data_IF_811033493935
#
_entry.id   IF_811033493935
#
_cell.length_a   1.000
_cell.length_b   1.000
_cell.length_c   1.000
_cell.angle_alpha   90.00
_cell.angle_beta   90.00
_cell.angle_gamma   90.00
#
_symmetry.space_group_name_H-M   'P 1'
#
loop_
_entity.id
_entity.type
_entity.pdbx_description
1 polymer ?
#
# COMPACT_ATOMS: atom_id res chain seq x y z
N UNK A 1 18.53 -14.17 -7.84
CA UNK A 1 18.57 -13.82 -6.84
C UNK A 1 17.69 -13.75 -6.10
N UNK A 2 18.45 -13.88 -4.53
CA UNK A 2 17.48 -14.24 -3.69
C UNK A 2 17.19 -13.01 -3.04
N UNK A 3 16.03 -12.14 -2.37
CA UNK A 3 15.95 -11.07 -1.88
C UNK A 3 15.65 -10.98 -0.56
N UNK A 4 16.30 -11.03 0.54
CA UNK A 4 15.60 -11.18 1.88
C UNK A 4 15.65 -9.58 2.60
N UNK A 5 13.99 -9.29 3.18
CA UNK A 5 14.39 -8.60 4.04
C UNK A 5 14.29 -8.78 5.88
N UNK A 6 15.13 -8.70 6.44
CA UNK A 6 16.05 -9.27 7.89
C UNK A 6 15.66 -8.66 9.06
N UNK A 7 14.25 -9.28 9.67
CA UNK A 7 13.57 -8.15 10.39
C UNK A 7 12.60 -9.26 11.46
N UNK A 8 13.30 -9.08 12.90
CA UNK A 8 11.74 -9.90 13.88
C UNK A 8 10.70 -9.22 13.61
N UNK A 9 10.74 -7.96 13.62
CA UNK A 9 9.12 -7.21 13.72
C UNK A 9 8.46 -7.15 12.66
N UNK A 10 7.01 -7.62 13.47
CA UNK A 10 5.82 -7.92 12.78
C UNK A 10 5.67 -6.73 12.03
N UNK A 11 5.49 -5.32 12.81
CA UNK A 11 5.01 -4.20 11.72
C UNK A 11 5.95 -3.57 10.77
N UNK A 12 7.42 -3.54 10.93
CA UNK A 12 7.86 -3.28 10.35
C UNK A 12 7.97 -4.30 8.62
N UNK A 13 7.29 -5.23 9.21
CA UNK A 13 7.52 -6.49 7.83
C UNK A 13 6.23 -5.44 7.07
N UNK A 14 5.26 -5.52 7.74
CA UNK A 14 4.10 -5.22 7.20
C UNK A 14 3.93 -3.75 6.74
N UNK A 15 4.35 -2.87 7.36
CA UNK A 15 4.95 -1.23 6.40
C UNK A 15 5.88 -1.92 5.43
N UNK A 16 6.83 -2.39 5.23
CA UNK A 16 7.12 -3.15 3.66
C UNK A 16 6.77 -3.54 2.97
N UNK A 17 6.13 -5.08 3.20
CA UNK A 17 5.30 -5.55 2.72
C UNK A 17 4.15 -4.22 1.51
N UNK A 18 3.34 -3.43 2.35
CA UNK A 18 2.55 -2.72 2.08
C UNK A 18 3.07 -1.45 1.12
N UNK A 19 4.28 -1.25 1.44
CA UNK A 19 4.82 -0.04 0.27
C UNK A 19 5.43 -1.03 -1.10
N UNK A 20 5.83 -2.05 -0.43
CA UNK A 20 6.42 -2.70 -1.52
C UNK A 20 5.46 -3.20 -2.89
N UNK A 21 4.00 -3.25 -2.36
CA UNK A 21 2.92 -3.49 -2.89
C UNK A 21 2.93 -5.26 -3.90
N UNK A 22 3.23 -5.62 -3.44
CA UNK A 22 4.15 -6.96 -4.68
C UNK A 22 4.63 -6.44 -5.53
N UNK A 23 5.82 -5.45 -5.74
CA UNK A 23 6.43 -5.48 -6.79
C UNK A 23 7.30 -5.93 -7.31
N UNK A 24 7.68 -6.74 -6.04
CA UNK A 24 9.26 -7.28 -6.00
C UNK A 24 8.77 -8.32 -5.00
N UNK A 25 9.62 -9.92 -5.27
CA UNK A 25 9.56 -10.95 -3.93
C UNK A 25 10.44 -11.32 -3.23
N UNK A 26 10.20 -10.93 -2.08
CA UNK A 26 11.20 -11.11 -1.04
C UNK A 26 10.97 -12.35 -0.34
N UNK A 27 11.93 -12.73 0.47
CA UNK A 27 11.74 -13.69 2.05
C UNK A 27 11.96 -13.12 3.06
N UNK A 28 11.03 -13.47 4.14
CA UNK A 28 11.07 -13.11 5.09
C UNK A 28 12.31 -13.92 6.20
N UNK A 29 13.02 -13.67 6.88
CA UNK A 29 13.92 -13.89 7.89
C UNK A 29 14.20 -13.20 9.31
N UNK A 30 13.75 -14.18 9.73
CA UNK A 30 13.83 -13.72 11.48
C UNK A 30 15.13 -14.20 11.55
N UNK A 31 15.64 -13.54 11.95
CA UNK A 31 17.56 -13.71 12.64
C UNK A 31 17.84 -12.72 13.73
N UNK A 32 18.21 -13.35 14.71
CA UNK A 32 19.11 -12.67 15.46
C UNK A 32 20.36 -11.87 15.52
N UNK A 33 20.08 -10.69 15.55
CA UNK A 33 21.39 -10.09 14.98
C UNK A 33 22.24 -9.18 15.73
N UNK A 34 23.15 -9.46 16.18
CA UNK A 34 23.75 -7.90 17.25
C UNK A 34 23.99 -6.95 16.90
N UNK A 35 23.02 -5.72 17.34
CA UNK A 35 23.20 -4.54 16.88
C UNK A 35 24.89 -4.13 17.96
N UNK A 36 26.11 -3.31 17.24
CA UNK A 36 26.76 -2.62 17.33
C UNK A 36 26.26 -1.28 18.03
N UNK A 37 26.98 -0.84 19.45
CA UNK A 37 26.86 0.27 20.22
C UNK A 37 27.25 1.12 19.08
N UNK A 38 26.85 2.09 18.41
CA UNK A 38 27.16 3.70 18.13
C UNK A 38 26.25 4.53 18.01
N UNK A 39 26.36 6.06 17.76
CA UNK A 39 25.36 6.86 17.30
C UNK A 39 24.73 6.77 16.45
N UNK A 40 25.74 6.83 15.19
CA UNK A 40 25.79 6.83 14.09
C UNK A 40 24.73 5.08 13.61
N UNK A 41 23.40 5.07 13.12
CA UNK A 41 22.56 4.76 12.81
C UNK A 41 22.86 3.79 11.72
N UNK A 42 23.58 4.68 10.93
CA UNK A 42 23.97 4.08 9.73
C UNK A 42 24.68 2.97 9.71
N UNK A 43 25.98 3.53 9.90
CA UNK A 43 27.11 2.29 10.55
C UNK A 43 26.38 0.87 11.71
N UNK A 44 25.47 0.97 12.20
CA UNK A 44 25.08 -0.01 13.05
C UNK A 44 24.17 -0.69 12.35
N UNK A 45 23.37 -0.09 10.72
CA UNK A 45 22.42 -0.89 10.28
C UNK A 45 23.39 -1.84 9.01
N UNK A 46 24.63 -0.81 8.55
CA UNK A 46 25.22 -1.86 7.81
C UNK A 46 26.24 -2.75 8.16
N UNK A 47 26.39 -2.91 9.28
CA UNK A 47 27.11 -3.88 10.26
C UNK A 47 26.30 -4.59 10.42
N UNK A 48 24.46 -4.73 10.66
CA UNK A 48 23.35 -5.49 11.01
C UNK A 48 23.53 -6.63 9.48
N UNK A 49 23.16 -5.56 8.45
CA UNK A 49 23.19 -5.99 7.24
C UNK A 49 24.52 -6.81 6.55
N UNK A 50 25.69 -6.62 7.02
CA UNK A 50 26.97 -7.37 6.40
C UNK A 50 26.64 -8.97 7.45
N UNK A 51 26.59 -8.54 8.66
CA UNK A 51 26.23 -10.22 9.68
C UNK A 51 25.17 -11.24 9.08
N UNK A 52 24.02 -10.14 8.50
CA UNK A 52 22.24 -11.08 7.93
C UNK A 52 23.42 -12.10 6.64
N UNK A 53 23.61 -10.92 5.68
CA UNK A 53 24.47 -11.90 4.86
C UNK A 53 25.41 -12.47 4.93
N UNK A 54 25.95 -12.66 5.52
CA UNK A 54 27.21 -13.97 6.21
C UNK A 54 26.18 -15.41 6.67
N UNK A 55 25.14 -14.87 7.77
CA UNK A 55 24.52 -16.20 8.00
C UNK A 55 23.85 -16.75 7.04
N UNK A 56 23.18 -16.12 6.03
CA UNK A 56 21.97 -16.54 5.23
C UNK A 56 22.76 -16.97 4.20
N UNK A 57 24.48 -16.63 3.94
CA UNK A 57 24.97 -17.18 2.85
C UNK A 57 25.79 -18.93 3.19
N UNK A 58 25.73 -18.85 4.77
CA UNK A 58 26.72 -20.34 4.74
C UNK A 58 25.37 -20.89 5.06
N UNK A 59 25.70 -22.22 4.76
CA UNK A 59 24.82 -23.18 5.04
C UNK A 59 25.37 -24.08 6.55
N UNK A 60 24.67 -24.87 7.30
CA UNK A 60 24.47 -25.31 8.77
C UNK A 60 26.31 -25.90 9.10
N UNK A 61 26.80 -25.97 7.57
CA UNK A 61 28.23 -26.67 7.95
C UNK A 61 29.16 -25.76 7.59
N UNK A 62 28.63 -24.06 6.61
CA UNK A 62 30.01 -23.00 6.88
C UNK A 62 30.19 -23.17 5.44
N UNK A 63 29.67 -23.71 4.46
CA UNK A 63 29.94 -23.79 3.09
C UNK A 63 29.22 -23.15 2.50
N UNK A 64 29.50 -22.00 1.46
CA UNK A 64 29.07 -20.70 0.80
C UNK A 64 28.05 -21.79 -0.13
N UNK A 65 26.96 -20.82 -0.44
CA UNK A 65 25.86 -21.01 -1.03
C UNK A 65 26.01 -20.62 -2.31
N UNK A 66 25.68 -21.23 -3.58
CA UNK A 66 26.00 -20.63 -4.69
C UNK A 66 24.86 -19.84 -5.64
N UNK A 67 24.00 -19.89 -4.72
CA UNK A 67 23.11 -18.54 -4.56
C UNK A 67 23.15 -17.09 -4.61
N UNK A 68 23.15 -16.47 -5.14
CA UNK A 68 23.48 -15.01 -4.71
C UNK A 68 22.46 -14.66 -4.40
N UNK A 69 22.37 -14.04 -2.89
CA UNK A 69 21.97 -12.89 -1.96
C UNK A 69 22.14 -11.50 -1.31
N UNK A 70 20.35 -11.04 -1.57
CA UNK A 70 20.34 -10.04 -1.58
C UNK A 70 19.96 -9.74 -0.21
N UNK A 71 20.23 -8.99 0.84
CA UNK A 71 20.19 -8.55 2.25
C UNK A 71 19.93 -7.22 2.23
N UNK A 72 18.57 -7.24 3.03
CA UNK A 72 18.03 -5.58 2.77
C UNK A 72 17.78 -5.90 4.87
N UNK A 73 18.38 -4.79 5.39
CA UNK A 73 17.85 -4.40 7.01
C UNK A 73 17.53 -3.28 7.06
N UNK A 74 16.56 -2.72 8.41
CA UNK A 74 16.21 -1.59 8.41
C UNK A 74 16.32 -1.17 10.03
N UNK A 75 16.98 0.08 10.34
CA UNK A 75 16.82 0.54 11.52
C UNK A 75 16.14 2.08 11.77
N UNK A 76 15.81 2.30 12.99
CA UNK A 76 14.95 3.47 13.25
C UNK A 76 15.43 4.20 14.43
N UNK A 77 15.61 5.31 14.47
CA UNK A 77 16.10 6.58 15.49
C UNK A 77 15.34 7.61 15.97
N UNK A 78 15.16 7.76 17.41
CA UNK A 78 14.68 9.65 17.77
C UNK A 78 15.35 10.09 17.98
N UNK A 79 15.74 11.38 17.70
CA UNK A 79 16.66 12.52 17.97
C UNK A 79 16.46 13.58 18.77
N UNK A 80 16.57 13.94 20.06
CA UNK A 80 16.04 14.63 20.43
C UNK A 80 17.02 15.98 20.66
N UNK A 81 16.67 16.96 20.89
CA UNK A 81 17.20 18.54 20.39
C UNK A 81 17.82 18.77 21.69
N UNK A 82 16.80 18.44 22.88
CA UNK A 82 17.05 19.01 24.21
C UNK A 82 17.81 17.92 25.08
N UNK A 83 18.17 16.63 24.81
CA UNK A 83 18.97 15.64 25.12
C UNK A 83 20.71 15.40 23.80
N UNK A 84 21.09 16.65 22.94
CA UNK A 84 22.29 16.79 22.12
C UNK A 84 21.59 15.32 21.13
N UNK A 85 20.30 15.43 20.56
CA UNK A 85 20.41 13.98 19.37
C UNK A 85 20.26 12.80 20.27
N UNK A 86 20.44 12.44 21.57
CA UNK A 86 19.99 11.28 22.20
C UNK A 86 18.63 11.07 22.33
N UNK A 87 18.04 10.05 22.39
CA UNK A 87 18.46 8.57 22.21
C UNK A 87 18.88 8.37 21.14
N UNK A 88 18.58 8.78 19.92
CA UNK A 88 19.15 8.06 18.62
C UNK A 88 18.61 6.47 18.48
N UNK A 89 19.76 6.03 18.30
CA UNK A 89 19.25 4.37 17.69
C UNK A 89 19.12 3.94 19.25
N UNK A 90 18.91 4.01 20.41
CA UNK A 90 18.94 3.88 21.50
C UNK A 90 17.17 3.93 21.73
N UNK A 91 16.84 4.58 21.06
CA UNK A 91 15.01 4.82 21.35
C UNK A 91 14.37 3.62 21.69
N UNK A 92 14.58 2.59 21.47
CA UNK A 92 13.77 1.15 22.15
C UNK A 92 14.25 0.81 23.60
N UNK A 93 15.66 1.05 24.00
CA UNK A 93 15.77 0.97 25.52
C UNK A 93 15.57 2.02 26.45
N UNK A 94 15.27 3.31 26.09
CA UNK A 94 15.16 4.17 26.32
C UNK A 94 13.59 4.40 26.76
N UNK A 95 12.57 4.25 25.62
CA UNK A 95 11.40 3.71 25.76
C UNK A 95 11.05 2.69 26.87
N UNK A 96 11.52 1.39 26.99
CA UNK A 96 11.33 0.32 27.64
C UNK A 96 11.67 0.71 28.92
N UNK A 97 12.31 1.56 29.25
CA UNK A 97 13.09 2.47 30.42
C UNK A 97 11.56 3.28 31.57
N UNK A 98 11.47 4.33 30.43
CA UNK A 98 10.82 5.42 30.96
C UNK A 98 9.31 5.38 30.58
N UNK A 99 9.08 4.29 29.34
CA UNK A 99 7.96 4.60 28.48
C UNK A 99 7.85 6.24 27.75
N UNK A 100 6.35 6.11 27.17
CA UNK A 100 6.21 7.22 26.59
C UNK A 100 5.83 8.65 27.26
N UNK A 101 5.65 8.24 28.34
CA UNK A 101 5.16 10.00 29.24
C UNK A 101 6.63 10.25 29.59
N UNK A 102 7.49 9.06 30.87
CA UNK A 102 8.78 9.52 31.04
C UNK A 102 9.49 10.18 29.59
N UNK A 103 9.51 9.70 28.58
CA UNK A 103 10.38 10.81 27.82
C UNK A 103 9.79 12.10 27.18
N UNK A 104 8.60 11.57 27.77
CA UNK A 104 7.55 13.20 27.41
C UNK A 104 7.99 14.29 28.38
N UNK A 105 8.31 13.50 29.78
CA UNK A 105 8.79 14.63 30.95
C UNK A 105 10.02 15.02 30.62
N UNK A 106 10.90 14.20 30.25
CA UNK A 106 12.05 14.59 29.74
C UNK A 106 12.16 16.02 28.76
N UNK A 107 11.45 16.21 27.94
CA UNK A 107 11.40 17.00 27.05
C UNK A 107 10.48 18.24 27.62
N UNK A 108 9.97 18.02 28.36
CA UNK A 108 9.12 19.22 28.92
C UNK A 108 9.76 19.80 29.74
N UNK A 109 10.39 19.26 30.58
CA UNK A 109 11.44 19.51 32.26
C UNK A 109 12.48 20.25 31.46
N UNK A 110 13.33 19.87 29.86
CA UNK A 110 14.12 20.62 29.57
C UNK A 110 13.76 21.63 28.72
N UNK A 111 12.09 22.06 28.53
CA UNK A 111 11.40 23.35 28.01
C UNK A 111 11.99 23.11 26.84
N UNK A 112 12.62 21.95 25.65
CA UNK A 112 12.41 21.61 24.28
C UNK A 112 11.84 20.37 23.62
N UNK A 113 11.04 20.47 22.80
CA UNK A 113 10.22 19.48 22.60
C UNK A 113 10.67 19.39 20.99
N UNK A 114 11.73 19.20 20.45
CA UNK A 114 12.22 19.61 18.90
C UNK A 114 12.98 18.18 19.12
N UNK A 115 12.48 17.66 17.70
CA UNK A 115 12.99 16.23 17.53
C UNK A 115 13.23 15.65 16.12
N UNK A 116 13.88 14.73 15.84
CA UNK A 116 13.97 14.07 14.64
C UNK A 116 13.64 13.01 14.33
N UNK A 117 13.25 11.88 13.33
CA UNK A 117 13.29 10.52 13.39
C UNK A 117 13.96 10.48 12.37
N UNK A 118 14.86 9.21 12.14
CA UNK A 118 15.73 8.79 11.04
C UNK A 118 15.31 7.33 10.99
N UNK A 119 15.16 6.79 9.54
CA UNK A 119 14.90 5.72 9.45
C UNK A 119 16.53 5.53 8.55
N UNK A 120 16.49 4.02 8.53
CA UNK A 120 17.84 3.77 7.32
C UNK A 120 17.64 2.14 6.94
N UNK A 121 17.40 2.19 5.96
CA UNK A 121 17.93 0.98 4.66
C UNK A 121 18.94 0.44 4.63
N UNK A 122 19.44 -0.35 4.98
CA UNK A 122 21.10 -0.84 4.04
C UNK A 122 20.97 -2.17 3.31
N UNK A 123 21.20 -2.17 2.15
CA UNK A 123 21.51 -3.27 1.21
C UNK A 123 22.94 -3.81 0.65
N UNK A 124 22.78 -5.30 1.32
CA UNK A 124 24.36 -6.02 0.72
C UNK A 124 24.11 -7.27 0.26
N UNK A 125 25.15 -6.97 -0.99
CA UNK A 125 25.07 -8.39 -1.83
C UNK A 125 25.96 -9.14 -2.06
N UNK A 126 26.86 -8.87 -0.99
CA UNK A 126 28.21 -9.42 -0.58
C UNK A 126 29.52 -9.44 -1.16
N UNK A 127 29.07 -8.11 -1.81
CA UNK A 127 30.31 -7.08 -2.22
C UNK A 127 30.05 -5.34 -2.44
N UNK A 128 28.83 -5.33 -2.44
CA UNK A 128 28.49 -3.73 -2.89
C UNK A 128 27.56 -3.45 -1.34
N UNK A 129 27.99 -2.05 -0.64
CA UNK A 129 26.89 -2.17 0.28
C UNK A 129 26.40 -0.18 -0.14
N UNK A 130 25.19 -0.71 0.06
CA UNK A 130 24.59 0.61 -0.01
C UNK A 130 23.16 1.25 1.31
N UNK A 131 23.70 2.19 1.44
CA UNK A 131 22.50 2.59 2.74
C UNK A 131 21.51 3.71 2.14
N UNK A 132 20.42 4.20 2.38
CA UNK A 132 19.31 4.80 2.09
C UNK A 132 18.45 5.44 3.62
N UNK A 133 18.63 6.83 3.48
CA UNK A 133 18.39 7.38 4.92
C UNK A 133 17.38 8.09 4.18
N UNK A 134 15.96 8.13 5.48
CA UNK A 134 14.78 9.02 5.34
C UNK A 134 14.99 9.74 6.55
N UNK A 135 14.95 10.72 6.51
CA UNK A 135 14.72 11.72 8.40
C UNK A 135 13.01 12.59 7.92
N UNK A 136 12.72 13.02 9.44
CA UNK A 136 11.30 13.53 9.05
C UNK A 136 11.57 14.54 10.61
N UNK A 137 11.50 15.69 10.19
CA UNK A 137 11.05 17.05 11.93
C UNK A 137 10.29 16.38 12.21
N UNK A 138 10.03 16.92 13.60
CA UNK A 138 8.48 16.78 14.54
C UNK A 138 9.24 17.14 15.84
N UNK A 139 8.02 17.05 16.45
CA UNK A 139 8.34 17.24 18.04
C UNK A 139 7.88 16.17 18.85
N UNK A 140 8.24 16.35 20.14
CA UNK A 140 7.99 15.39 21.09
C UNK A 140 6.64 15.78 21.94
N UNK A 141 5.21 14.99 21.50
CA UNK A 141 3.84 15.69 22.36
C UNK A 141 3.49 14.36 22.92
N UNK A 142 2.38 15.06 23.77
CA UNK A 142 1.70 13.63 24.57
C UNK A 142 0.97 13.01 24.48
N UNK A 143 1.43 11.47 24.96
CA UNK A 143 0.85 10.42 24.71
C UNK A 143 -0.44 10.24 24.03
N UNK A 144 -0.76 9.89 22.56
CA UNK A 144 -2.29 9.86 21.88
C UNK A 144 -1.68 8.61 21.08
N UNK A 145 -3.01 7.68 21.03
CA UNK A 145 -3.44 6.93 20.15
C UNK A 145 -2.43 5.73 20.78
N UNK A 146 -2.51 4.70 19.63
CA UNK A 146 -2.27 3.14 20.51
C UNK A 146 -0.79 3.55 21.01
N UNK A 147 -0.74 2.47 21.64
CA UNK A 147 1.22 2.23 22.12
C UNK A 147 1.53 1.15 21.90
N UNK A 148 1.07 0.67 20.53
CA UNK A 148 1.32 -0.66 20.22
C UNK A 148 2.99 -1.26 19.73
N UNK A 149 3.45 0.27 19.45
CA UNK A 149 4.40 0.35 18.52
C UNK A 149 5.48 1.33 19.21
N UNK A 150 6.07 1.49 19.53
CA UNK A 150 7.24 1.87 19.96
C UNK A 150 7.06 3.59 20.56
N UNK A 151 7.20 4.27 19.77
CA UNK A 151 7.34 5.91 20.54
C UNK A 151 6.55 6.51 19.39
N UNK A 152 6.01 5.93 18.30
CA UNK A 152 4.50 6.24 17.18
C UNK A 152 3.56 7.31 17.70
N UNK A 153 3.32 7.43 19.56
CA UNK A 153 2.02 7.97 20.29
C UNK A 153 2.75 8.99 20.78
N UNK A 154 4.34 9.25 20.63
CA UNK A 154 4.65 11.13 20.88
C UNK A 154 5.42 11.37 19.84
N UNK A 155 5.32 11.14 18.95
CA UNK A 155 5.89 11.83 18.00
C UNK A 155 4.81 12.35 16.96
N UNK A 156 5.24 13.68 17.07
CA UNK A 156 4.23 14.46 15.89
C UNK A 156 5.33 15.22 14.71
N UNK A 157 4.72 14.52 13.36
CA UNK A 157 6.05 15.43 12.38
C UNK A 157 5.50 16.94 12.69
N UNK A 158 6.65 17.60 12.09
CA UNK A 158 6.22 18.75 11.30
C UNK A 158 5.18 19.54 10.71
N UNK A 159 4.27 20.22 11.21
CA UNK A 159 2.87 20.79 10.77
C UNK A 159 2.32 19.99 10.58
N UNK A 160 2.55 19.02 11.29
CA UNK A 160 0.75 18.25 11.60
C UNK A 160 0.58 17.91 13.22
N UNK A 161 -1.03 17.93 13.80
CA UNK A 161 -1.32 17.69 15.22
C UNK A 161 -1.59 16.76 16.01
N UNK A 162 -1.34 15.74 14.89
CA UNK A 162 -1.80 14.08 15.28
C UNK A 162 0.08 13.92 15.24
N UNK A 163 -0.17 12.61 16.60
CA UNK A 163 1.00 12.19 16.50
C UNK A 163 1.00 10.58 15.44
N UNK A 164 1.88 9.60 15.33
CA UNK A 164 1.88 8.77 14.18
C UNK A 164 0.79 8.25 14.65
N UNK A 165 0.65 7.62 16.19
CA UNK A 165 -0.50 6.45 16.22
C UNK A 165 -1.44 7.08 16.00
N UNK A 166 -2.07 7.91 15.75
CA UNK A 166 -3.13 8.68 15.21
C UNK A 166 -3.54 9.00 14.09
N UNK A 167 -2.73 8.60 12.84
CA UNK A 167 -2.31 8.72 11.68
C UNK A 167 -2.88 7.03 10.85
N UNK A 168 -3.44 7.40 10.05
CA UNK A 168 -4.17 6.29 9.19
C UNK A 168 -2.24 5.70 8.79
N UNK A 169 -2.82 4.82 7.83
CA UNK A 169 -1.18 3.91 7.01
C UNK A 169 -0.74 5.16 5.84
N UNK A 170 -1.59 5.81 5.34
CA UNK A 170 -1.40 6.54 4.29
C UNK A 170 -1.39 7.99 4.50
N UNK A 171 -2.12 8.27 5.47
CA UNK A 171 -1.47 9.97 6.46
C UNK A 171 -0.17 9.80 6.89
N UNK A 172 0.47 8.66 7.74
CA UNK A 172 1.52 8.45 7.97
C UNK A 172 2.60 8.13 6.90
N UNK A 173 2.28 7.92 5.80
CA UNK A 173 3.23 7.54 4.57
C UNK A 173 3.91 8.91 3.95
N UNK A 174 2.65 9.84 4.29
CA UNK A 174 3.49 10.95 3.55
C UNK A 174 4.79 11.55 4.49
N UNK A 175 4.89 11.67 5.95
CA UNK A 175 5.93 12.04 6.76
C UNK A 175 6.94 10.62 7.27
N UNK A 176 6.43 9.37 6.85
CA UNK A 176 7.13 8.47 7.45
C UNK A 176 8.74 8.48 7.16
N UNK A 177 9.45 8.98 7.66
CA UNK A 177 10.92 8.69 7.48
C UNK A 177 11.56 7.50 7.02
N UNK A 178 10.47 5.90 7.64
CA UNK A 178 10.69 4.81 7.07
C UNK A 178 10.25 4.79 5.37
N UNK A 179 8.89 5.47 5.42
CA UNK A 179 8.58 5.71 3.73
C UNK A 179 9.52 6.10 2.68
N UNK A 180 10.66 7.76 3.25
CA UNK A 180 11.21 8.39 2.86
C UNK A 180 12.16 7.49 2.29
N UNK A 181 13.19 6.38 3.13
CA UNK A 181 14.21 5.51 2.59
C UNK A 181 13.65 4.93 2.10
N UNK A 182 12.46 4.29 2.11
CA UNK A 182 12.23 3.29 1.42
C UNK A 182 12.04 3.76 -0.16
N UNK A 183 11.91 4.85 -0.37
CA UNK A 183 11.47 5.14 -1.94
C UNK A 183 12.67 5.15 -2.52
N UNK A 184 13.93 5.22 -1.93
CA UNK A 184 14.91 5.66 -2.68
C UNK A 184 15.80 4.14 -2.60
N UNK A 185 15.91 2.71 -1.32
CA UNK A 185 15.80 1.72 -1.20
C UNK A 185 15.01 1.31 -2.88
N UNK A 186 13.71 1.30 -2.65
CA UNK A 186 13.30 0.81 -4.02
C UNK A 186 13.42 1.02 -5.25
N UNK A 187 14.19 2.03 -5.45
CA UNK A 187 14.39 2.74 -6.44
C UNK A 187 15.81 1.71 -6.90
N UNK A 188 16.62 1.61 -6.38
CA UNK A 188 17.96 0.81 -6.65
C UNK A 188 18.01 -0.67 -6.75
N UNK A 189 16.98 -1.10 -5.96
CA UNK A 189 16.80 -2.37 -6.08
C UNK A 189 16.30 -3.04 -6.91
N UNK A 190 15.40 -2.19 -7.48
CA UNK A 190 14.84 -2.60 -8.74
C UNK A 190 16.02 -2.21 -10.17
N UNK A 191 16.75 -1.74 -9.59
CA UNK A 191 17.51 -1.50 -10.78
C UNK A 191 18.79 -2.78 -11.24
N UNK A 192 18.87 -3.47 -9.36
CA UNK A 192 19.93 -4.54 -9.46
C UNK A 192 19.17 -6.13 -10.22
N UNK A 193 18.17 -5.85 -10.82
CA UNK A 193 17.40 -7.15 -11.78
C UNK A 193 17.39 -7.66 -12.86
N UNK A 194 17.91 -8.01 -13.65
CA UNK A 194 18.02 -8.37 -15.09
C UNK A 194 16.66 -7.36 -15.98
N UNK A 195 16.84 -6.82 -16.66
CA UNK A 195 15.54 -5.94 -17.54
C UNK A 195 15.07 -7.10 -18.90
N UNK A 196 13.38 -7.31 -18.28
CA UNK A 196 13.01 -8.30 -19.51
C UNK A 196 12.00 -7.56 -20.37
N UNK A 197 11.68 -8.07 -21.55
CA UNK A 197 10.48 -7.25 -22.15
C UNK A 197 9.27 -7.32 -21.66
N UNK A 198 8.46 -6.07 -20.97
CA UNK A 198 7.13 -6.02 -20.91
C UNK A 198 6.14 -6.35 -21.50
N UNK A 199 6.25 -6.35 -23.02
CA UNK A 199 5.37 -6.31 -23.48
C UNK A 199 5.21 -8.04 -24.14
N UNK A 200 6.60 -8.44 -24.28
CA UNK A 200 6.31 -10.27 -24.53
C UNK A 200 5.68 -10.84 -23.21
N UNK A 201 5.96 -10.22 -22.11
CA UNK A 201 5.59 -11.17 -20.33
C UNK A 201 3.90 -10.55 -20.64
N UNK A 202 3.85 -9.62 -20.71
CA UNK A 202 2.29 -9.36 -20.81
C UNK A 202 1.35 -10.13 -22.11
N UNK A 203 1.77 -10.44 -23.07
CA UNK A 203 1.26 -11.18 -24.20
C UNK A 203 1.32 -12.63 -23.75
N UNK A 204 2.41 -12.95 -22.89
CA UNK A 204 2.27 -14.17 -22.87
C UNK A 204 0.86 -14.41 -21.32
N UNK A 205 1.18 -13.43 -20.39
CA UNK A 205 0.48 -13.60 -19.40
C UNK A 205 -0.90 -13.83 -19.74
N UNK A 206 -1.28 -13.36 -20.74
CA UNK A 206 -2.53 -13.33 -21.81
C UNK A 206 -2.84 -14.55 -21.82
N UNK A 207 -2.31 -14.75 -22.18
CA UNK A 207 -1.99 -16.13 -23.42
C UNK A 207 -2.20 -17.21 -22.29
N UNK A 208 -1.77 -17.21 -20.85
CA UNK A 208 -1.97 -17.79 -20.06
C UNK A 208 -3.44 -17.65 -18.97
N UNK A 209 -3.51 -16.54 -19.05
CA UNK A 209 -4.99 -16.12 -18.39
C UNK A 209 -6.36 -16.80 -19.72
N UNK A 210 -6.16 -16.56 -21.00
CA UNK A 210 -6.74 -17.47 -22.03
C UNK A 210 -7.23 -18.39 -21.83
N UNK A 211 -6.13 -19.79 -21.27
CA UNK A 211 -6.44 -20.95 -20.82
C UNK A 211 -6.38 -21.59 -19.32
N UNK A 212 -6.59 -20.47 -18.63
CA UNK A 212 -7.53 -20.60 -17.44
C UNK A 212 -6.07 -20.93 -16.15
N UNK A 213 -4.87 -20.56 -16.74
CA UNK A 213 -4.18 -20.20 -15.56
C UNK A 213 -3.54 -19.24 -15.16
N UNK A 214 -5.03 -18.72 -14.21
CA UNK A 214 -4.75 -17.24 -13.79
C UNK A 214 -3.64 -16.79 -12.73
N UNK A 215 -2.69 -18.24 -11.80
CA UNK A 215 -2.20 -17.85 -11.19
C UNK A 215 -0.61 -17.63 -11.98
N UNK A 216 -0.16 -17.87 -12.69
CA UNK A 216 0.82 -17.86 -13.55
C UNK A 216 0.49 -16.81 -14.87
N UNK A 217 -0.23 -16.15 -14.76
CA UNK A 217 -0.86 -15.12 -15.60
C UNK A 217 -0.89 -13.69 -14.85
N UNK A 218 -1.57 -13.94 -13.54
CA UNK A 218 -0.85 -13.14 -12.17
C UNK A 218 0.74 -12.70 -12.08
N UNK A 219 1.24 -13.93 -11.92
CA UNK A 219 2.84 -13.76 -11.81
C UNK A 219 3.42 -12.96 -12.90
N UNK A 220 2.70 -13.33 -14.36
CA UNK A 220 3.60 -12.48 -15.44
C UNK A 220 3.30 -11.32 -15.46
N UNK A 221 2.14 -10.85 -15.24
CA UNK A 221 1.60 -9.71 -15.40
C UNK A 221 2.37 -8.37 -14.33
N UNK A 222 2.41 -9.48 -13.24
CA UNK A 222 3.42 -8.83 -11.74
C UNK A 222 4.82 -8.13 -12.15
N UNK A 223 5.19 -9.25 -13.54
CA UNK A 223 6.97 -9.10 -13.27
C UNK A 223 7.05 -8.07 -14.39
N UNK A 224 5.92 -7.76 -15.61
CA UNK A 224 5.53 -6.92 -16.27
C UNK A 224 5.65 -5.77 -15.97
N UNK A 225 4.82 -5.92 -15.19
CA UNK A 225 4.55 -4.09 -14.17
C UNK A 225 5.60 -3.61 -13.91
N UNK A 226 6.32 -5.05 -12.92
CA UNK A 226 7.81 -4.41 -12.57
C UNK A 226 8.72 -3.98 -13.37
N UNK A 227 8.59 -4.68 -14.77
CA UNK A 227 9.73 -3.89 -15.84
C UNK A 227 9.47 -2.91 -16.21
N UNK A 228 8.14 -2.53 -16.32
CA UNK A 228 7.50 -0.97 -16.41
C UNK A 228 7.91 -0.23 -15.34
N UNK A 229 8.06 0.14 -14.30
CA UNK A 229 8.39 0.52 -13.31
C UNK A 229 9.94 0.38 -13.29
N UNK A 230 10.56 0.06 -13.27
CA UNK A 230 12.09 -0.06 -13.53
C UNK A 230 12.62 0.97 -14.52
N UNK A 231 11.35 0.71 -15.67
CA UNK A 231 11.68 1.81 -16.64
C UNK A 231 11.51 3.28 -16.68
N UNK A 232 10.14 3.68 -15.83
CA UNK A 232 9.76 4.72 -15.31
C UNK A 232 11.07 5.38 -14.31
N UNK A 233 11.39 4.39 -13.15
CA UNK A 233 12.46 5.16 -12.16
C UNK A 233 14.26 5.32 -13.06
N UNK A 234 13.92 4.59 -14.59
CA UNK A 234 15.93 5.41 -15.31
C UNK A 234 15.46 6.57 -15.76
N UNK A 235 14.21 7.33 -15.21
CA UNK A 235 13.90 8.71 -16.16
C UNK A 235 13.50 8.68 -17.69
N UNK A 236 12.59 7.51 -18.06
CA UNK A 236 11.99 7.63 -19.27
C UNK A 236 10.50 7.18 -19.22
N UNK A 237 9.73 7.90 -18.28
CA UNK A 237 8.58 7.49 -18.21
C UNK A 237 7.83 8.15 -19.59
N UNK A 238 7.49 7.16 -20.62
CA UNK A 238 6.87 7.40 -22.00
C UNK A 238 5.67 6.94 -21.70
N UNK A 239 4.73 7.52 -22.47
CA UNK A 239 3.53 7.48 -22.52
C UNK A 239 3.00 5.59 -22.77
N UNK A 240 3.56 5.19 -23.78
CA UNK A 240 3.53 3.78 -24.24
C UNK A 240 3.59 3.05 -22.62
N UNK A 241 4.64 3.60 -22.01
CA UNK A 241 5.12 2.81 -20.24
C UNK A 241 3.93 2.91 -19.59
N UNK A 242 3.64 4.39 -19.90
CA UNK A 242 1.97 4.75 -18.50
C UNK A 242 0.66 4.01 -18.48
N UNK A 243 0.75 3.77 -20.14
CA UNK A 243 -0.52 3.22 -20.67
C UNK A 243 -0.53 1.47 -20.54
N UNK A 244 1.13 1.07 -20.79
CA UNK A 244 1.36 -0.61 -20.14
C UNK A 244 0.94 -0.86 -18.52
N UNK A 245 1.52 -0.13 -17.96
CA UNK A 245 1.02 0.31 -16.56
C UNK A 245 -0.02 0.08 -15.87
N UNK A 246 -0.71 0.79 -16.64
CA UNK A 246 -2.20 1.14 -16.53
C UNK A 246 -2.87 -0.38 -16.92
N UNK A 247 -2.60 -1.07 -18.28
CA UNK A 247 -3.45 -2.36 -18.87
C UNK A 247 -2.95 -3.25 -17.68
N UNK A 248 -1.91 -3.56 -17.29
CA UNK A 248 -1.24 -4.34 -16.49
C UNK A 248 -1.99 -4.44 -15.32
N UNK A 249 -2.36 -3.01 -14.31
CA UNK A 249 -2.97 -3.07 -12.91
C UNK A 249 -4.03 -3.39 -13.53
N UNK A 250 -4.92 -2.96 -14.37
CA UNK A 250 -6.81 -3.61 -14.74
C UNK A 250 -6.63 -5.32 -15.00
N UNK A 251 -5.46 -5.47 -15.70
CA UNK A 251 -5.57 -6.90 -15.49
C UNK A 251 -5.33 -7.58 -14.01
N UNK A 252 -4.40 -7.28 -13.09
CA UNK A 252 -4.04 -7.67 -11.89
C UNK A 252 -5.67 -7.73 -11.11
N UNK A 253 -6.02 -6.29 -11.25
CA UNK A 253 -6.86 -6.17 -10.55
C UNK A 253 -8.68 -7.03 -10.41
N UNK A 254 -8.71 -7.52 -11.96
CA UNK A 254 -9.60 -8.22 -12.40
C UNK A 254 -9.21 -10.27 -11.67
N UNK A 255 -7.91 -9.92 -11.87
CA UNK A 255 -7.19 -11.43 -10.89
C UNK A 255 -7.73 -11.53 -9.89
N UNK A 256 -7.84 -10.47 -8.66
CA UNK A 256 -7.45 -10.11 -7.26
C UNK A 256 -9.23 -10.65 -7.35
N UNK A 257 -10.14 -9.37 -8.47
CA UNK A 257 -11.14 -9.36 -8.24
C UNK A 257 -12.36 -10.91 -8.17
N UNK A 258 -11.74 -12.07 -9.18
CA UNK A 258 -12.12 -13.30 -9.16
C UNK A 258 -11.82 -14.09 -8.28
N UNK A 259 -10.43 -13.36 -7.81
CA UNK A 259 -10.15 -14.85 -6.55
C UNK A 259 -10.93 -14.61 -5.19
N UNK A 260 -11.52 -13.22 -5.18
CA UNK A 260 -12.22 -12.77 -3.84
C UNK A 260 -10.95 -11.97 -2.84
N UNK A 261 -9.82 -11.42 -3.43
CA UNK A 261 -8.68 -10.96 -2.58
C UNK A 261 -9.57 -9.69 -2.72
N UNK A 262 -10.52 -9.16 -2.06
CA UNK A 262 -11.01 -7.78 -2.35
C UNK A 262 -10.32 -6.79 -2.13
N UNK A 263 -9.15 -6.30 -0.72
CA UNK A 263 -8.47 -5.55 -0.26
C UNK A 263 -7.56 -5.54 -1.43
N UNK A 264 -6.86 -6.31 -1.96
CA UNK A 264 -5.75 -5.77 -3.58
C UNK A 264 -6.27 -5.76 -4.47
N UNK A 265 -7.64 -5.96 -4.59
CA UNK A 265 -8.46 -5.54 -6.06
C UNK A 265 -8.67 -4.47 -5.86
N UNK A 266 -8.94 -3.49 -4.99
CA UNK A 266 -9.64 -2.31 -4.37
C UNK A 266 -8.13 -1.04 -4.85
N UNK A 267 -7.08 -1.59 -3.86
CA UNK A 267 -5.74 -0.70 -3.78
C UNK A 267 -5.55 -1.06 -5.61
N UNK A 268 -5.26 -2.30 -6.29
CA UNK A 268 -5.21 -1.58 -7.54
C UNK A 268 -5.61 -0.71 -8.61
N UNK A 269 -7.10 -0.76 -8.22
CA UNK A 269 -8.09 0.37 -8.44
C UNK A 269 -7.61 1.64 -8.38
N UNK A 270 -7.14 1.27 -7.08
CA UNK A 270 -7.03 2.85 -6.21
C UNK A 270 -5.69 3.57 -6.93
N UNK A 271 -4.17 3.02 -7.21
CA UNK A 271 -3.12 3.30 -7.29
C UNK A 271 -3.61 3.99 -9.18
N UNK A 272 -4.34 3.24 -10.04
CA UNK A 272 -4.93 3.81 -11.21
C UNK A 272 -5.99 5.49 -11.70
N UNK A 273 -6.57 5.23 -10.26
CA UNK A 273 -7.20 6.69 -9.71
C UNK A 273 -6.28 7.71 -9.60
N UNK A 274 -5.96 7.44 -8.25
CA UNK A 274 -4.60 8.28 -8.24
C UNK A 274 -3.96 9.02 -9.24
N UNK A 275 -3.43 8.19 -10.58
CA UNK A 275 -3.21 8.59 -11.63
C UNK A 275 -3.52 9.42 -12.41
N UNK A 276 -4.98 9.75 -12.27
CA UNK A 276 -5.61 10.53 -12.62
C UNK A 276 -5.62 11.84 -11.86
N UNK A 277 -4.91 12.95 -13.10
CA UNK A 277 -4.74 14.51 -12.31
C UNK A 277 -6.13 14.64 -12.21
N UNK A 278 -7.06 14.50 -12.33
CA UNK A 278 -8.24 15.73 -12.63
C UNK A 278 -9.46 14.85 -12.51
N UNK A 279 -9.75 13.70 -12.27
CA UNK A 279 -10.81 12.62 -12.05
C UNK A 279 -12.39 13.13 -12.03
N UNK A 280 -12.32 14.77 -11.05
CA UNK A 280 -13.75 15.09 -11.15
C UNK A 280 -14.23 15.97 -12.54
N UNK A 281 -12.95 16.45 -13.10
CA UNK A 281 -12.93 17.37 -14.36
C UNK A 281 -13.64 15.63 -15.77
N UNK A 282 -12.60 14.71 -15.53
CA UNK A 282 -12.66 13.71 -16.60
C UNK A 282 -14.43 13.50 -16.09
N UNK A 283 -15.19 12.55 -15.11
CA UNK A 283 -16.34 12.21 -14.77
C UNK A 283 -17.30 13.65 -15.67
N UNK A 284 -17.04 14.67 -14.95
CA UNK A 284 -18.24 15.63 -15.72
C UNK A 284 -17.98 15.81 -17.05
N UNK A 285 -16.80 15.98 -17.80
CA UNK A 285 -16.94 15.54 -19.31
C UNK A 285 -18.05 14.55 -19.51
N UNK A 286 -17.51 13.53 -19.01
CA UNK A 286 -18.54 11.95 -19.81
C UNK A 286 -20.15 12.03 -19.55
N UNK A 287 -20.20 12.85 -17.94
CA UNK A 287 -21.45 13.35 -17.86
C UNK A 287 -22.27 14.40 -18.58
N UNK A 288 -21.89 15.31 -19.20
CA UNK A 288 -21.94 15.97 -20.18
C UNK A 288 -22.70 15.20 -21.59
N UNK A 289 -21.56 14.90 -22.04
CA UNK A 289 -21.68 13.70 -23.43
C UNK A 289 -23.45 12.87 -22.62
N UNK A 290 -23.39 12.00 -21.29
CA UNK A 290 -24.42 11.43 -21.70
C UNK A 290 -25.98 12.19 -21.70
N UNK A 291 -25.68 13.55 -21.28
CA UNK A 291 -26.85 14.16 -20.98
C UNK A 291 -27.40 14.56 -22.62
N UNK A 292 -26.10 15.29 -23.16
CA UNK A 292 -26.42 15.39 -24.69
C UNK A 292 -27.20 14.50 -25.48
N UNK A 293 -26.59 12.98 -25.23
CA UNK A 293 -27.06 12.12 -25.85
C UNK A 293 -28.52 11.53 -24.86
N UNK A 294 -29.30 11.82 -24.51
CA UNK A 294 -30.35 11.66 -23.54
C UNK A 294 -31.27 12.55 -24.50
N UNK A 295 -30.92 13.86 -24.70
CA UNK A 295 -31.42 14.96 -25.64
C UNK A 295 -31.54 15.23 -27.20
N UNK A 296 -30.90 14.21 -27.77
CA UNK A 296 -30.45 14.07 -28.94
C UNK A 296 -31.32 13.35 -29.52
N UNK A 297 -32.31 13.96 -31.07
CA UNK A 297 -33.12 13.15 -32.01
C UNK A 297 -32.81 11.62 -32.36
N UNK A 298 -33.50 10.68 -32.41
CA UNK A 298 -32.99 9.22 -32.69
C UNK A 298 -32.59 8.68 -33.98
N UNK A 299 -31.40 9.81 -34.82
CA UNK A 299 -30.97 9.49 -35.69
C UNK A 299 -29.85 9.79 -35.88
N UNK A 300 -28.95 9.97 -34.75
CA UNK A 300 -27.40 9.91 -34.83
C UNK A 300 -26.84 9.17 -34.54
N UNK A 301 -26.41 8.19 -35.06
CA UNK A 301 -25.17 6.88 -34.17
C UNK A 301 -24.02 7.33 -34.27
N UNK A 302 -23.08 8.27 -33.18
CA UNK A 302 -22.11 8.90 -33.27
C UNK A 302 -21.38 9.07 -31.53
N UNK A 303 -21.38 7.43 -31.09
CA UNK A 303 -20.85 8.33 -29.90
C UNK A 303 -19.38 7.36 -29.41
N UNK A 304 -19.27 6.39 -30.42
CA UNK A 304 -17.85 5.66 -30.16
C UNK A 304 -16.73 6.86 -30.78
N UNK A 305 -16.70 7.79 -32.23
CA UNK A 305 -15.79 8.33 -32.87
C UNK A 305 -15.21 9.56 -31.82
N UNK A 306 -16.47 9.94 -31.41
CA UNK A 306 -16.01 11.03 -30.67
C UNK A 306 -15.55 11.30 -29.07
N UNK A 307 -15.68 9.78 -28.66
CA UNK A 307 -14.95 9.32 -27.46
C UNK A 307 -13.32 9.06 -28.13
N UNK A 308 -13.37 8.61 -28.84
CA UNK A 308 -11.79 8.13 -29.37
C UNK A 308 -11.15 9.40 -29.85
N UNK A 309 -11.87 10.67 -30.42
CA UNK A 309 -10.86 11.70 -30.85
C UNK A 309 -10.78 12.73 -29.43
N UNK A 310 -11.65 12.41 -28.40
CA UNK A 310 -11.32 13.56 -26.99
C UNK A 310 -10.66 12.64 -26.37
N UNK A 311 -10.45 11.29 -26.51
CA UNK A 311 -9.03 10.61 -25.24
C UNK A 311 -8.11 10.93 -26.59
N UNK A 312 -7.83 11.09 -27.84
CA UNK A 312 -6.87 10.88 -28.66
C UNK A 312 -6.07 12.19 -28.65
N UNK A 313 -6.60 13.46 -28.27
CA UNK A 313 -6.67 14.56 -27.91
C UNK A 313 -6.01 15.19 -26.77
N UNK A 314 -6.66 14.46 -25.10
CA UNK A 314 -6.02 14.40 -24.51
C UNK A 314 -4.94 13.67 -24.54
N UNK A 315 -4.68 12.70 -25.35
CA UNK A 315 -3.60 11.76 -25.09
C UNK A 315 -2.56 13.03 -25.86
N UNK A 316 -2.90 13.73 -26.52
CA UNK A 316 -1.78 14.40 -27.43
C UNK A 316 -1.15 15.91 -26.37
N UNK A 317 -2.21 15.96 -25.25
CA UNK A 317 -1.67 17.12 -24.51
C UNK A 317 -1.10 16.59 -23.33
N UNK A 318 -0.76 15.21 -23.02
CA UNK A 318 -0.01 14.50 -21.83
C UNK A 318 -1.00 14.25 -20.62
N UNK A 319 -2.00 14.64 -20.62
CA UNK A 319 -3.15 13.95 -19.92
C UNK A 319 -3.24 12.65 -19.80
N UNK A 320 -2.95 11.77 -19.20
CA UNK A 320 -3.75 10.47 -18.89
C UNK A 320 -5.64 10.62 -18.82
N UNK A 321 -6.06 10.42 -20.02
CA UNK A 321 -7.23 10.47 -20.21
C UNK A 321 -7.98 8.65 -19.82
N UNK A 322 -8.54 8.14 -19.55
CA UNK A 322 -9.33 7.25 -19.32
C UNK A 322 -10.36 7.04 -19.84
N UNK A 323 -11.00 5.82 -20.81
CA UNK A 323 -11.85 5.65 -20.96
C UNK A 323 -12.93 5.16 -20.35
N UNK A 324 -14.01 5.95 -20.61
CA UNK A 324 -15.36 5.74 -20.51
C UNK A 324 -15.76 4.34 -19.49
N UNK A 325 -15.86 3.22 -20.28
CA UNK A 325 -15.45 1.71 -20.32
C UNK A 325 -14.65 1.47 -18.78
N UNK A 326 -13.02 1.72 -19.25
CA UNK A 326 -12.28 1.77 -17.85
C UNK A 326 -12.94 2.22 -16.82
N UNK A 327 -13.11 3.58 -16.75
CA UNK A 327 -13.96 3.81 -15.33
C UNK A 327 -14.64 3.28 -14.65
N UNK A 328 -15.60 2.52 -15.87
CA UNK A 328 -17.38 2.27 -15.49
C UNK A 328 -16.68 0.70 -14.71
N UNK A 329 -15.76 -0.08 -15.44
CA UNK A 329 -15.08 -1.35 -14.91
C UNK A 329 -14.55 -0.92 -13.25
N UNK A 330 -13.44 0.29 -13.09
CA UNK A 330 -12.60 0.48 -11.91
C UNK A 330 -13.77 0.69 -10.89
N UNK A 331 -14.67 1.37 -10.86
CA UNK A 331 -15.81 1.56 -10.12
C UNK A 331 -16.80 0.56 -9.47
N UNK A 332 -16.94 -0.31 -10.62
CA UNK A 332 -17.92 -1.24 -10.74
C UNK A 332 -17.03 -2.64 -9.57
N UNK A 333 -15.87 -2.43 -9.74
CA UNK A 333 -14.91 -3.91 -9.01
C UNK A 333 -14.76 -2.89 -7.76
N UNK A 334 -14.36 -1.63 -7.08
CA UNK A 334 -14.09 -0.92 -6.16
C UNK A 334 -15.80 -1.26 -5.30
N UNK A 335 -17.38 -1.48 -5.63
CA UNK A 335 -18.22 -0.90 -4.94
C UNK A 335 -18.77 -2.49 -4.94
N UNK A 336 -18.70 -3.35 -6.04
CA UNK A 336 -18.41 -4.78 -5.67
C UNK A 336 -17.69 -5.07 -4.51
N UNK A 337 -16.21 -5.24 -4.49
CA UNK A 337 -15.33 -5.09 -3.09
C UNK A 337 -15.62 -4.90 -1.76
N UNK A 338 -15.84 -3.78 -1.53
CA UNK A 338 -16.48 -2.71 -0.68
C UNK A 338 -17.72 -3.58 0.29
N UNK A 339 -18.64 -3.56 -1.02
CA UNK A 339 -20.05 -4.49 -0.59
C UNK A 339 -19.81 -5.90 0.24
N UNK A 340 -18.65 -6.61 -0.77
CA UNK A 340 -17.97 -8.16 0.13
C UNK A 340 -17.33 -7.68 1.57
N UNK A 341 -16.46 -6.71 1.54
CA UNK A 341 -15.78 -6.17 3.18
C UNK A 341 -16.89 -5.66 3.72
N UNK A 342 -18.19 -5.42 3.74
CA UNK A 342 -19.17 -4.48 4.13
C UNK A 342 -18.75 -3.48 4.81
N UNK A 343 -18.58 -2.58 3.59
CA UNK A 343 -17.97 -1.30 3.88
C UNK A 343 -18.86 -0.39 3.14
N UNK A 344 -20.14 -0.38 3.25
CA UNK A 344 -21.33 -0.18 2.62
C UNK A 344 -21.80 1.29 2.28
N UNK A 345 -20.80 2.18 2.42
CA UNK A 345 -21.10 3.58 2.06
C UNK A 345 -20.18 4.06 1.17
N UNK A 346 -19.34 3.14 1.17
CA UNK A 346 -18.01 3.19 0.06
C UNK A 346 -18.40 2.65 -1.14
N UNK A 347 -19.00 1.41 -0.95
CA UNK A 347 -19.98 0.95 -2.11
C UNK A 347 -20.80 1.34 -2.82
N UNK A 348 -21.56 2.70 -1.85
CA UNK A 348 -22.32 3.61 -2.44
C UNK A 348 -21.67 4.52 -3.12
N UNK A 349 -21.06 4.96 -2.49
CA UNK A 349 -20.12 6.33 -3.43
C UNK A 349 -20.01 6.10 -4.57
N UNK A 350 -19.17 4.50 -4.88
CA UNK A 350 -18.71 3.87 -6.16
C UNK A 350 -19.62 3.47 -7.33
N UNK A 351 -20.62 3.36 -6.61
CA UNK A 351 -22.19 3.32 -7.32
C UNK A 351 -22.78 4.47 -8.15
N UNK A 352 -23.12 5.81 -7.10
CA UNK A 352 -22.97 6.59 -7.41
C UNK A 352 -22.00 7.21 -8.86
N UNK A 353 -20.66 7.01 -8.63
CA UNK A 353 -19.47 7.63 -9.72
C UNK A 353 -19.98 7.06 -10.78
N UNK A 354 -20.56 5.47 -11.10
CA UNK A 354 -21.12 4.96 -12.08
C UNK A 354 -21.61 5.60 -13.05
N UNK A 355 -23.40 5.94 -12.27
CA UNK A 355 -24.25 6.60 -12.75
C UNK A 355 -23.82 7.96 -12.92
N UNK A 356 -22.68 8.63 -12.43
CA UNK A 356 -22.84 10.08 -13.23
C UNK A 356 -22.38 9.80 -14.83
N UNK A 357 -21.39 8.71 -14.97
CA UNK A 357 -21.16 9.00 -16.13
C UNK A 357 -22.05 7.26 -17.10
N UNK A 358 -22.47 6.52 -16.63
CA UNK A 358 -23.32 5.43 -17.38
C UNK A 358 -25.41 5.00 -16.29
N UNK A 359 -25.75 6.25 -16.20
CA UNK A 359 -27.24 6.32 -15.65
C UNK A 359 -27.98 4.68 -15.80
N UNK A 360 -27.44 3.91 -17.20
CA UNK A 360 -28.47 3.09 -17.64
C UNK A 360 -27.87 1.77 -17.21
N UNK A 361 -27.10 1.57 -16.53
CA UNK A 361 -26.00 0.29 -16.08
C UNK A 361 -26.97 -0.80 -15.63
N UNK A 362 -27.01 -1.74 -16.06
CA UNK A 362 -27.81 -3.04 -15.54
C UNK A 362 -27.02 -3.63 -13.79
N UNK A 363 -25.63 -3.51 -14.19
CA UNK A 363 -24.60 -4.14 -13.42
C UNK A 363 -24.79 -2.86 -11.68
N UNK A 364 -25.20 -1.42 -11.77
CA UNK A 364 -24.92 -1.16 -10.81
C UNK A 364 -26.39 -1.12 -10.15
N UNK A 365 -27.84 -0.93 -10.97
CA UNK A 365 -28.93 -1.75 -10.26
C UNK A 365 -28.96 -2.67 -9.67
N UNK A 366 -28.07 -3.67 -10.43
CA UNK A 366 -28.22 -5.35 -9.56
C UNK A 366 -27.58 -5.02 -8.09
N UNK A 367 -26.12 -4.39 -8.38
CA UNK A 367 -25.74 -3.97 -7.37
C UNK A 367 -26.27 -3.22 -6.10
N UNK A 368 -26.88 -2.35 -6.48
CA UNK A 368 -27.91 -1.92 -4.99
C UNK A 368 -29.12 -2.71 -4.58
N UNK A 369 -29.61 -3.20 -5.24
CA UNK A 369 -30.47 -4.09 -4.74
C UNK A 369 -29.43 -4.95 -3.75
N UNK A 370 -28.47 -5.47 -3.90
CA UNK A 370 -28.06 -6.53 -3.22
C UNK A 370 -27.14 -5.55 -2.19
N UNK A 371 -26.74 -4.38 -2.00
CA UNK A 371 -26.10 -3.76 -1.01
C UNK A 371 -27.24 -3.26 -0.05
N UNK A 372 -28.63 -3.05 -0.52
CA UNK A 372 -29.53 -2.81 0.08
C UNK A 372 -30.42 -4.19 1.27
N UNK A 373 -30.38 -5.25 0.64
CA UNK A 373 -30.46 -6.57 1.42
C UNK A 373 -29.21 -6.53 2.43
N UNK A 374 -28.15 -6.82 1.84
CA UNK A 374 -26.96 -7.17 2.95
C UNK A 374 -26.74 -5.69 3.86
N UNK A 375 -26.71 -4.50 3.61
CA UNK A 375 -27.03 -3.55 4.77
C UNK A 375 -28.23 -4.07 6.39
N UNK A 376 -29.44 -4.15 5.59
CA UNK A 376 -30.38 -4.83 6.56
C UNK A 376 -30.32 -5.45 7.24
N UNK A 377 -29.76 -6.62 6.79
CA UNK A 377 -28.98 -7.69 7.02
C UNK A 377 -28.22 -7.81 8.45
N UNK A 378 -26.84 -6.94 7.81
CA UNK A 378 -25.76 -6.54 8.48
C UNK A 378 -26.41 -5.77 9.90
N UNK A 379 -27.19 -4.66 9.86
CA UNK A 379 -27.74 -3.80 10.88
C UNK A 379 -29.19 -4.97 11.68
N UNK A 380 -29.30 -5.94 11.45
CA UNK A 380 -30.42 -6.60 12.09
C UNK A 380 -29.26 -8.05 13.03
N UNK A 381 -28.31 -8.22 12.47
CA UNK A 381 -27.62 -8.85 12.84
C UNK A 381 -26.48 -8.19 14.23
N UNK A 382 -26.19 -7.14 13.85
CA UNK A 382 -25.47 -6.25 14.83
C UNK A 382 -26.27 -6.27 15.97
N UNK A 383 -27.50 -5.65 15.70
CA UNK A 383 -28.98 -5.67 16.76
C UNK A 383 -28.84 -6.55 17.63
N UNK A 384 -28.63 -7.68 17.53
CA UNK A 384 -28.96 -9.22 17.80
C UNK A 384 -27.66 -9.78 18.78
N UNK A 385 -26.54 -8.91 18.12
CA UNK A 385 -25.10 -9.57 18.92
C UNK A 385 -25.17 -7.85 19.98
N UNK A 386 -25.50 -7.22 19.48
CA UNK A 386 -25.84 -5.85 21.20
C UNK A 386 -26.67 -6.36 22.02
N UNK A 387 -27.95 -7.33 21.31
CA UNK A 387 -29.02 -7.49 22.62
C UNK A 387 -28.08 -8.57 23.57
N UNK A 388 -27.41 -9.67 23.27
CA UNK A 388 -26.61 -10.51 23.33
C UNK A 388 -25.48 -9.98 24.66
N UNK A 389 -24.99 -9.37 24.36
CA UNK A 389 -23.65 -8.22 24.81
C UNK A 389 -24.73 -7.81 25.80
N UNK A 390 -25.54 -6.63 25.88
CA UNK A 390 -26.24 -6.35 27.15
C UNK A 390 -26.92 -7.52 27.98
N UNK A 391 -27.12 -8.44 27.28
CA UNK A 391 -27.89 -9.29 28.19
C UNK A 391 -27.20 -10.65 28.65
N UNK A 392 -26.42 -10.93 29.12
CA UNK A 392 -25.22 -12.13 29.58
C UNK A 392 -26.37 -13.47 29.71
N UNK A 393 -27.38 -13.27 31.00
CA UNK A 393 -28.07 -14.04 31.87
C UNK A 393 -29.01 -14.68 31.12
N UNK A 394 -29.30 -15.04 29.52
CA UNK A 394 -29.93 -15.85 28.99
C UNK A 394 -29.40 -17.29 28.34
N UNK A 395 -27.95 -17.46 28.40
CA UNK A 395 -27.79 -18.79 27.66
C UNK A 395 -27.70 -20.14 28.53
N UNK A 396 -28.05 -19.80 29.90
CA UNK A 396 -28.38 -20.96 30.86
C UNK A 396 -29.57 -20.83 31.12
N UNK A 397 -30.58 -21.90 30.77
CA UNK A 397 -31.54 -22.44 31.59
C UNK A 397 -32.60 -23.10 30.13
N UNK A 398 -32.31 -24.07 29.60
CA UNK A 398 -33.04 -24.43 28.19
C UNK A 398 -32.52 -25.53 28.30
N UNK A 399 -32.54 -26.63 29.20
CA UNK A 399 -32.85 -28.35 29.38
C UNK A 399 -32.79 -28.64 30.46
N UNK A 400 -34.21 -29.00 30.92
CA UNK A 400 -34.77 -29.80 31.61
C UNK A 400 -35.88 -29.98 31.05
N UNK A 401 -35.64 -31.75 30.17
CA UNK A 401 -36.70 -32.05 30.01
C UNK A 401 -37.87 -32.59 30.53
N UNK A 402 -39.14 -32.21 30.77
CA UNK A 402 -40.45 -33.06 31.90
C UNK A 402 -40.97 -33.88 30.68
N UNK A 403 -40.99 -35.36 31.29
CA UNK A 403 -41.94 -36.04 30.98
C UNK A 403 -43.64 -36.49 31.64
#
# INVERSE_FOLDING_TARGET
MEIYLVTGNKHKRLEFQRHMNGELDFHFADIDLIEMQSNDIVKINEHKAKSAHEILSTNASGESQATRKLVITDDTGLYMDCLGSFPGPYIKWMHKSLGSQGIVDVAMKLQNDKCHAICVYSVYDGKELHSFEGVTQGRIAGPRGSTDFGWDNIFSPEDCSKTFSEMTFDEKKVSSPRFRAFLQLKRNVMLLTVDEDPEELKKEANAKWAKGDAEEANALWRQALKECIKYSMRGFPTKKNTDMQLSLRLNISLYHFKKGEFHECINQCDIILEGVTDLDGVLSRYEVDAKEAEEAPATITTNTKQEEDTLAKAREDGTCMLSRDTLVKLFLRRAHSYLMLQEFDKCRENLQMVKRIDKGNAEVISLERKEQVERADYQKMQKQLYRRMCNPSGALHGSEEKG
#
